data_IF_241072249204
#
_entry.id   IF_241072249204
#
_cell.length_a   1.000
_cell.length_b   1.000
_cell.length_c   1.000
_cell.angle_alpha   90.00
_cell.angle_beta   90.00
_cell.angle_gamma   90.00
#
_symmetry.space_group_name_H-M   'P 1'
#
loop_
_entity.id
_entity.type
_entity.pdbx_description
1 polymer ?
#
# COMPACT_ATOMS: atom_id res chain seq x y z
N UNK A 1 22.63 24.02 -6.58
CA UNK A 1 21.99 22.30 -7.52
C UNK A 1 20.63 22.37 -7.20
N UNK A 2 19.73 22.82 -7.69
CA UNK A 2 18.20 22.59 -7.34
C UNK A 2 17.67 21.66 -8.39
N UNK A 3 17.93 19.98 -8.14
CA UNK A 3 16.75 19.43 -9.15
C UNK A 3 15.59 19.61 -8.41
N UNK A 4 14.64 19.90 -9.32
CA UNK A 4 13.04 19.15 -8.93
C UNK A 4 12.82 18.59 -8.51
N UNK A 5 12.23 18.41 -7.26
CA UNK A 5 11.81 17.25 -6.16
C UNK A 5 10.61 16.59 -7.28
N UNK A 6 10.70 15.69 -7.78
CA UNK A 6 9.42 14.87 -8.77
C UNK A 6 8.69 14.88 -7.56
N UNK A 7 7.23 15.45 -7.82
CA UNK A 7 6.30 15.52 -7.09
C UNK A 7 5.63 13.69 -7.01
N UNK A 8 5.26 13.92 -5.50
CA UNK A 8 4.94 12.76 -5.26
C UNK A 8 3.59 12.00 -5.73
N UNK A 9 3.72 10.56 -6.20
CA UNK A 9 2.67 9.86 -6.97
C UNK A 9 2.65 8.51 -6.63
N UNK A 10 0.94 8.04 -6.69
CA UNK A 10 0.86 6.54 -6.16
C UNK A 10 1.93 5.69 -6.13
N UNK A 11 2.80 6.02 -7.72
CA UNK A 11 3.71 5.38 -8.03
C UNK A 11 4.95 5.31 -7.59
N UNK A 12 5.57 6.78 -7.25
CA UNK A 12 6.72 7.07 -6.87
C UNK A 12 6.87 6.67 -5.25
N UNK A 13 5.61 7.15 -4.47
CA UNK A 13 5.93 6.75 -2.82
C UNK A 13 5.90 7.87 -2.40
N UNK A 14 5.65 7.88 -0.60
CA UNK A 14 6.14 9.24 -0.28
C UNK A 14 7.56 9.38 -0.42
N UNK A 15 8.45 10.74 0.22
CA UNK A 15 9.84 11.29 0.13
C UNK A 15 10.44 10.60 1.10
N UNK A 16 11.91 10.33 1.50
CA UNK A 16 12.72 9.38 2.28
C UNK A 16 11.87 9.80 3.86
N UNK A 17 11.35 11.19 4.13
CA UNK A 17 10.83 11.60 5.39
C UNK A 17 9.52 11.24 5.88
N UNK A 18 9.17 10.19 4.69
CA UNK A 18 7.56 9.84 4.65
C UNK A 18 6.31 10.83 4.33
N UNK A 19 6.80 11.85 3.86
CA UNK A 19 5.60 12.71 3.01
C UNK A 19 5.31 12.28 2.20
N UNK A 20 4.06 12.94 1.29
CA UNK A 20 3.43 13.01 0.83
C UNK A 20 3.32 14.45 0.48
N UNK A 21 4.02 14.97 -0.38
CA UNK A 21 3.50 16.66 -0.63
C UNK A 21 3.50 17.25 0.73
N UNK A 22 2.78 17.66 1.09
CA UNK A 22 2.55 18.54 2.42
C UNK A 22 2.21 17.36 3.62
N UNK A 23 1.68 16.16 3.11
CA UNK A 23 0.95 15.00 4.18
C UNK A 23 1.80 14.05 4.28
N UNK A 24 1.41 13.96 5.48
CA UNK A 24 2.56 12.33 6.43
C UNK A 24 4.02 13.10 7.42
N UNK A 25 4.74 12.17 6.85
CA UNK A 25 5.98 12.17 8.06
C UNK A 25 5.57 11.25 9.24
N UNK A 26 6.41 11.81 10.30
CA UNK A 26 6.50 10.92 11.24
C UNK A 26 6.77 12.19 12.46
N UNK A 27 5.69 12.00 12.93
CA UNK A 27 5.37 13.19 14.13
C UNK A 27 4.90 12.73 15.37
N UNK A 28 5.98 11.88 15.84
CA UNK A 28 5.35 10.95 17.09
C UNK A 28 6.74 11.42 18.38
N UNK A 29 6.35 10.74 19.44
CA UNK A 29 7.52 11.00 20.38
C UNK A 29 8.84 10.50 19.89
N UNK A 30 10.19 11.23 20.42
CA UNK A 30 11.74 11.29 20.17
C UNK A 30 12.37 9.72 20.77
N UNK A 31 11.31 9.09 21.64
CA UNK A 31 11.94 7.45 21.87
C UNK A 31 10.98 6.69 21.24
N UNK A 32 10.32 6.60 20.08
CA UNK A 32 9.56 6.16 18.87
C UNK A 32 10.69 6.48 17.97
N UNK A 33 11.49 7.45 17.73
CA UNK A 33 12.05 7.35 16.33
C UNK A 33 12.93 6.36 16.00
N UNK A 34 13.99 5.57 16.82
CA UNK A 34 14.83 4.64 16.59
C UNK A 34 14.03 3.31 16.15
N UNK A 35 13.10 3.07 16.86
CA UNK A 35 12.10 1.84 16.52
C UNK A 35 11.16 1.49 15.36
N UNK A 36 11.25 3.11 15.07
CA UNK A 36 10.54 3.20 13.79
C UNK A 36 11.47 2.82 12.38
N UNK A 37 12.82 3.71 12.90
CA UNK A 37 13.55 3.67 11.87
C UNK A 37 14.49 2.06 11.57
N UNK A 38 14.10 1.11 12.67
CA UNK A 38 14.73 0.18 12.73
C UNK A 38 13.47 -0.98 11.79
N UNK A 39 12.23 -0.53 12.11
CA UNK A 39 11.29 -1.10 11.64
C UNK A 39 11.26 -0.97 9.80
N UNK A 40 11.30 0.64 9.91
CA UNK A 40 11.46 1.14 8.23
C UNK A 40 12.88 0.09 7.33
N UNK A 41 13.94 -0.15 8.19
CA UNK A 41 14.56 -0.81 7.59
C UNK A 41 14.14 -2.10 7.30
N UNK A 42 14.07 -3.12 8.37
CA UNK A 42 13.23 -4.77 8.52
C UNK A 42 12.40 -4.30 7.48
N UNK A 43 11.35 -3.60 6.98
CA UNK A 43 10.27 -3.70 5.79
C UNK A 43 11.50 -3.58 4.59
N UNK A 44 12.48 -2.84 4.40
CA UNK A 44 13.16 -2.91 3.17
C UNK A 44 13.75 -3.62 2.74
N UNK A 45 13.89 -4.67 3.78
CA UNK A 45 14.64 -5.77 3.67
C UNK A 45 14.09 -7.07 3.48
N UNK A 46 12.96 -7.05 3.93
CA UNK A 46 11.88 -7.77 3.67
C UNK A 46 10.69 -7.92 2.33
N UNK A 47 11.13 -6.53 1.62
CA UNK A 47 9.88 -6.26 1.07
C UNK A 47 10.84 -6.49 -0.15
N UNK A 48 12.26 -6.68 -0.59
CA UNK A 48 13.08 -7.19 -1.56
C UNK A 48 13.40 -8.77 -1.54
N UNK A 49 12.50 -9.68 -0.32
CA UNK A 49 13.21 -11.00 0.23
C UNK A 49 12.19 -11.69 -0.70
N UNK A 50 12.55 -12.55 -1.90
CA UNK A 50 11.56 -13.71 -2.42
C UNK A 50 11.23 -14.45 -1.23
N UNK A 51 11.85 -14.89 -0.33
CA UNK A 51 11.49 -15.25 0.28
C UNK A 51 10.19 -15.05 1.14
N UNK A 52 10.13 -14.18 1.89
CA UNK A 52 9.63 -13.08 2.65
C UNK A 52 7.87 -13.45 1.19
N UNK A 53 8.53 -12.72 0.50
CA UNK A 53 6.97 -12.91 -0.56
C UNK A 53 6.60 -14.31 -1.32
N UNK A 54 7.50 -15.23 -1.04
CA UNK A 54 6.92 -16.59 -1.17
C UNK A 54 5.90 -17.14 0.08
N UNK A 55 6.25 -17.03 1.23
CA UNK A 55 5.67 -17.12 2.36
C UNK A 55 4.00 -16.68 2.62
N UNK A 56 4.35 -15.40 2.71
CA UNK A 56 3.32 -13.87 2.14
C UNK A 56 2.30 -14.32 1.30
N UNK A 57 2.54 -15.24 0.11
CA UNK A 57 1.76 -15.63 -0.96
C UNK A 57 0.94 -16.57 -0.74
N UNK A 58 1.59 -17.69 0.00
CA UNK A 58 1.32 -18.87 0.46
C UNK A 58 0.18 -18.78 1.48
N UNK A 59 0.45 -18.01 2.42
CA UNK A 59 -0.10 -17.37 3.52
C UNK A 59 -1.96 -16.68 3.11
N UNK A 60 -1.68 -16.03 2.38
CA UNK A 60 -2.82 -14.88 1.06
C UNK A 60 -3.49 -16.22 0.87
N UNK A 61 -2.99 -17.29 -0.13
CA UNK A 61 -4.04 -18.22 -1.23
C UNK A 61 -4.55 -19.50 -0.43
N UNK A 62 -3.61 -19.58 0.94
CA UNK A 62 -4.31 -21.33 1.57
C UNK A 62 -4.68 -20.58 2.90
N UNK A 63 -4.70 -19.61 3.66
CA UNK A 63 -5.21 -18.78 5.03
C UNK A 63 -5.82 -18.08 4.66
N UNK A 64 -5.71 -16.83 4.19
CA UNK A 64 -6.34 -15.67 3.47
C UNK A 64 -7.55 -15.97 2.63
N UNK A 65 -7.42 -16.59 1.86
CA UNK A 65 -8.45 -16.91 0.52
C UNK A 65 -8.20 -16.06 -0.52
N UNK A 66 -7.58 -15.42 -0.48
CA UNK A 66 -6.99 -14.69 -1.49
C UNK A 66 -6.86 -14.97 -3.02
N UNK A 67 -6.78 -14.69 -4.01
CA UNK A 67 -7.40 -13.45 -4.47
C UNK A 67 -8.81 -13.12 -4.22
N UNK A 68 -9.52 -11.98 -3.89
CA UNK A 68 -10.99 -11.84 -3.74
C UNK A 68 -11.56 -11.73 -5.10
N UNK A 69 -12.83 -12.30 -5.30
CA UNK A 69 -13.45 -12.18 -6.62
C UNK A 69 -13.73 -10.61 -6.85
N UNK A 70 -13.43 -10.26 -8.14
CA UNK A 70 -14.13 -9.07 -8.85
C UNK A 70 -15.75 -9.32 -9.00
N UNK A 71 -16.67 -8.66 -7.89
CA UNK A 71 -18.35 -8.87 -8.52
C UNK A 71 -19.11 -8.22 -9.01
N UNK A 72 -19.36 -8.39 -10.02
CA UNK A 72 -20.04 -7.57 -11.39
C UNK A 72 -21.78 -7.89 -9.98
N UNK A 73 -22.30 -6.08 -10.08
CA UNK A 73 -23.62 -5.56 -8.99
C UNK A 73 -24.59 -5.60 -10.34
N UNK A 74 -24.92 -6.52 -10.81
CA UNK A 74 -25.95 -6.52 -11.79
C UNK A 74 -27.14 -5.49 -11.24
N UNK A 75 -27.96 -5.69 -10.24
CA UNK A 75 -29.08 -4.92 -9.73
C UNK A 75 -28.91 -3.75 -9.43
N UNK A 76 -27.65 -3.31 -9.00
CA UNK A 76 -27.18 -1.96 -8.26
C UNK A 76 -26.92 -1.51 -10.00
N UNK A 77 -26.42 -1.89 -10.83
CA UNK A 77 -26.22 -1.43 -12.53
C UNK A 77 -27.51 -0.89 -13.07
N UNK A 78 -28.28 -2.02 -12.83
CA UNK A 78 -29.40 -1.61 -13.51
C UNK A 78 -30.33 -0.47 -12.95
N UNK A 79 -30.60 -0.47 -11.60
CA UNK A 79 -30.93 0.56 -10.53
C UNK A 79 -30.58 2.07 -10.78
N UNK A 80 -29.01 2.04 -11.14
CA UNK A 80 -28.52 3.39 -11.62
C UNK A 80 -28.56 3.79 -13.00
N UNK A 81 -28.97 2.96 -14.02
CA UNK A 81 -29.35 2.93 -15.19
C UNK A 81 -27.72 3.48 -15.64
N UNK A 82 -26.41 3.88 -15.49
CA UNK A 82 -25.03 4.33 -16.30
C UNK A 82 -24.11 3.47 -15.95
N UNK A 83 -22.96 3.49 -15.19
CA UNK A 83 -21.84 2.66 -15.67
C UNK A 83 -21.46 1.01 -15.02
N UNK A 84 -21.39 0.46 -15.44
CA UNK A 84 -21.19 -1.08 -15.02
C UNK A 84 -20.58 -0.57 -13.40
N UNK A 85 -21.40 -1.67 -12.57
CA UNK A 85 -20.71 -1.07 -10.97
C UNK A 85 -19.98 -2.77 -10.64
N UNK A 86 -18.72 -2.53 -9.97
CA UNK A 86 -18.14 -4.25 -9.76
C UNK A 86 -17.56 -3.65 -8.19
N UNK A 87 -17.99 -5.04 -7.33
CA UNK A 87 -17.34 -4.74 -6.22
C UNK A 87 -16.03 -5.57 -5.99
N UNK A 88 -15.17 -5.02 -5.38
CA UNK A 88 -13.72 -5.59 -4.53
C UNK A 88 -14.23 -6.49 -3.33
N UNK A 89 -14.80 -7.60 -3.78
CA UNK A 89 -15.33 -8.71 -2.49
C UNK A 89 -13.79 -8.58 -1.16
#
# INVERSE_FOLDING_TARGET
>A
MNQPVEPNSFRTGPDENGFFGIFGGRYVAETLMPLILDLEKAYEDAKNDPAFHAELTALNKHYSGRPSPLYFAERLTEHLGGAKIYFKR
#
